data_IF_751206517570
#
_entry.id   IF_751206517570
#
_cell.length_a   1.000
_cell.length_b   1.000
_cell.length_c   1.000
_cell.angle_alpha   90.00
_cell.angle_beta   90.00
_cell.angle_gamma   90.00
#
_symmetry.space_group_name_H-M   'P 1'
#
loop_
_entity.id
_entity.type
_entity.pdbx_description
1 polymer ?
#
# COMPACT_ATOMS: atom_id res chain seq x y z
N UNK A 1 24.05 -15.55 -47.21
CA UNK A 1 23.38 -16.56 -47.45
C UNK A 1 22.86 -16.32 -48.99
N UNK A 2 22.50 -15.57 -49.29
CA UNK A 2 21.55 -14.84 -50.43
C UNK A 2 22.98 -15.15 -51.67
N UNK A 3 24.21 -14.65 -51.31
CA UNK A 3 25.47 -14.38 -52.28
C UNK A 3 25.87 -15.75 -52.51
N UNK A 4 25.83 -16.68 -51.42
CA UNK A 4 26.12 -18.52 -51.88
C UNK A 4 25.47 -18.82 -52.70
N UNK A 5 23.80 -18.32 -53.04
CA UNK A 5 23.25 -18.92 -53.88
C UNK A 5 23.39 -19.12 -55.02
N UNK A 6 23.74 -17.44 -55.53
CA UNK A 6 24.11 -16.99 -56.74
C UNK A 6 25.08 -17.62 -57.32
N UNK A 7 25.80 -18.39 -56.64
CA UNK A 7 27.01 -19.30 -56.99
C UNK A 7 26.68 -20.22 -58.39
N UNK A 8 25.61 -20.74 -57.60
CA UNK A 8 25.18 -22.53 -58.25
C UNK A 8 24.21 -22.21 -59.47
N UNK A 9 24.03 -21.33 -60.02
CA UNK A 9 22.63 -21.41 -61.17
C UNK A 9 21.43 -22.01 -60.82
N UNK A 10 21.28 -22.39 -59.77
CA UNK A 10 19.83 -23.13 -59.13
C UNK A 10 19.00 -21.97 -59.08
N UNK A 11 18.72 -20.52 -59.01
CA UNK A 11 17.45 -19.86 -59.07
C UNK A 11 17.72 -18.72 -60.34
N UNK A 12 16.83 -18.36 -61.01
CA UNK A 12 16.89 -17.90 -61.77
C UNK A 12 17.36 -16.08 -61.27
N UNK A 13 18.27 -15.21 -62.14
CA UNK A 13 18.73 -14.26 -61.56
C UNK A 13 17.40 -13.02 -61.15
N UNK A 14 16.40 -12.96 -61.77
CA UNK A 14 15.25 -12.38 -61.82
C UNK A 14 14.39 -12.77 -60.31
N UNK A 15 14.57 -14.04 -60.22
CA UNK A 15 13.83 -14.37 -58.83
C UNK A 15 14.61 -13.56 -57.90
N UNK A 16 16.13 -13.84 -57.47
CA UNK A 16 16.98 -13.35 -56.62
C UNK A 16 16.09 -12.44 -56.33
N UNK A 17 16.57 -11.12 -57.51
CA UNK A 17 16.29 -9.94 -57.32
C UNK A 17 14.88 -9.87 -56.83
N UNK A 18 13.81 -10.18 -57.24
CA UNK A 18 12.85 -10.07 -56.67
C UNK A 18 12.39 -10.11 -55.08
N UNK A 19 13.23 -11.42 -54.66
CA UNK A 19 13.27 -11.61 -53.12
C UNK A 19 13.82 -10.63 -52.57
N UNK A 20 15.08 -10.07 -53.09
CA UNK A 20 15.48 -9.20 -52.20
C UNK A 20 14.61 -7.82 -52.39
N UNK A 21 14.15 -7.41 -53.20
CA UNK A 21 13.42 -6.22 -53.07
C UNK A 21 12.20 -6.74 -51.71
N UNK A 22 11.61 -7.82 -52.22
CA UNK A 22 10.42 -7.65 -51.06
C UNK A 22 10.87 -7.82 -49.44
N UNK A 23 12.42 -8.33 -49.58
CA UNK A 23 12.95 -8.27 -47.97
C UNK A 23 13.16 -6.98 -47.99
N UNK A 24 13.96 -5.55 -48.35
CA UNK A 24 13.96 -4.57 -48.44
C UNK A 24 12.72 -3.79 -48.45
N UNK A 25 11.61 -3.86 -48.58
CA UNK A 25 10.22 -3.57 -49.33
C UNK A 25 9.89 -3.84 -47.26
N UNK A 26 9.75 -5.15 -46.96
CA UNK A 26 9.11 -5.39 -45.60
C UNK A 26 10.13 -5.37 -44.17
N UNK A 27 11.71 -4.82 -44.36
CA UNK A 27 11.84 -4.62 -43.50
C UNK A 27 12.05 -2.76 -43.53
N UNK A 28 11.50 -2.18 -44.51
CA UNK A 28 11.05 -0.92 -44.46
C UNK A 28 10.03 -0.34 -43.81
N UNK A 29 8.99 -1.15 -44.40
CA UNK A 29 7.56 -1.71 -43.74
C UNK A 29 6.97 -1.71 -42.29
N UNK A 30 8.00 -2.53 -41.93
CA UNK A 30 8.03 -3.08 -40.50
C UNK A 30 7.79 -1.98 -39.53
N UNK A 31 8.70 -1.14 -39.35
CA UNK A 31 8.37 -0.39 -38.02
C UNK A 31 7.39 0.46 -38.30
N UNK A 32 6.39 0.76 -39.72
CA UNK A 32 5.04 1.17 -39.79
C UNK A 32 3.97 0.56 -39.19
N UNK A 33 4.27 -0.64 -39.64
CA UNK A 33 3.07 -2.08 -39.33
C UNK A 33 2.95 -2.06 -38.20
N UNK A 34 4.70 -1.50 -36.82
CA UNK A 34 4.34 -1.66 -35.72
C UNK A 34 3.80 -0.58 -35.04
N UNK A 35 3.98 0.56 -35.42
CA UNK A 35 3.73 1.99 -35.02
C UNK A 35 2.12 2.04 -35.23
N UNK A 36 1.43 1.57 -36.38
CA UNK A 36 -0.09 1.63 -36.83
C UNK A 36 -0.39 0.42 -36.45
N UNK A 37 -0.30 -0.77 -35.78
CA UNK A 37 -0.57 -2.16 -35.58
C UNK A 37 -2.00 -1.97 -34.73
N UNK A 38 -2.27 -0.80 -33.71
CA UNK A 38 -3.60 -1.29 -33.18
C UNK A 38 -4.38 -0.35 -34.12
N UNK A 39 -4.15 0.40 -34.70
CA UNK A 39 -4.66 1.67 -35.49
C UNK A 39 -5.48 0.66 -36.38
N UNK A 40 -4.55 -0.91 -37.20
CA UNK A 40 -4.92 -1.21 -38.10
C UNK A 40 -5.72 -2.59 -37.64
N UNK A 41 -5.45 -3.24 -36.72
CA UNK A 41 -6.29 -4.22 -35.72
C UNK A 41 -7.30 -3.75 -35.48
N UNK A 42 -7.43 -2.07 -34.93
CA UNK A 42 -9.08 -1.89 -34.89
C UNK A 42 -10.04 -1.54 -35.66
N UNK A 43 -9.59 -1.30 -36.67
CA UNK A 43 -10.01 -1.36 -38.45
C UNK A 43 -10.86 -2.42 -38.76
N UNK A 44 -10.04 -3.79 -38.89
CA UNK A 44 -10.33 -5.11 -38.82
C UNK A 44 -10.97 -5.96 -37.89
N UNK A 45 -11.16 -5.13 -36.79
CA UNK A 45 -11.70 -5.79 -35.49
C UNK A 45 -12.89 -5.47 -35.25
N UNK A 46 -14.11 -5.71 -36.11
CA UNK A 46 -15.54 -4.99 -35.80
C UNK A 46 -16.01 -5.75 -34.42
N UNK A 47 -15.35 -6.86 -34.02
CA UNK A 47 -15.93 -7.69 -33.17
C UNK A 47 -15.81 -7.00 -31.69
N UNK A 48 -13.97 -6.46 -31.77
CA UNK A 48 -13.35 -5.28 -30.69
C UNK A 48 -14.72 -4.44 -29.85
N UNK A 49 -15.03 -3.56 -30.48
CA UNK A 49 -15.57 -2.67 -30.33
C UNK A 49 -17.11 -3.05 -29.43
N UNK A 50 -17.57 -4.63 -29.51
CA UNK A 50 -18.55 -4.93 -29.14
C UNK A 50 -18.10 -5.36 -27.80
N UNK A 51 -17.18 -5.86 -27.70
CA UNK A 51 -16.57 -6.81 -26.54
C UNK A 51 -16.19 -5.53 -25.75
N UNK A 52 -15.52 -4.48 -26.13
CA UNK A 52 -15.03 -3.20 -25.35
C UNK A 52 -16.49 -2.44 -24.85
N UNK A 53 -17.92 -2.16 -25.26
CA UNK A 53 -18.78 -2.22 -25.37
C UNK A 53 -19.17 -2.42 -24.08
N UNK A 54 -19.61 -4.12 -24.05
CA UNK A 54 -19.48 -5.26 -23.09
C UNK A 54 -18.79 -5.07 -21.77
N UNK A 55 -17.27 -5.26 -21.92
CA UNK A 55 -16.44 -4.73 -20.86
C UNK A 55 -16.96 -3.81 -20.13
N UNK A 56 -16.92 -2.35 -21.05
CA UNK A 56 -17.51 -0.91 -20.43
C UNK A 56 -18.88 -0.93 -19.39
N UNK A 57 -20.41 -1.48 -19.94
CA UNK A 57 -21.33 -1.50 -19.50
C UNK A 57 -21.09 -2.73 -18.08
N UNK A 58 -20.13 -4.05 -18.04
CA UNK A 58 -20.16 -4.55 -16.65
C UNK A 58 -19.31 -3.79 -15.58
N UNK A 59 -18.29 -2.81 -16.35
CA UNK A 59 -17.69 -1.87 -14.93
C UNK A 59 -18.64 -1.06 -14.39
N UNK A 60 -19.02 -0.49 -14.99
CA UNK A 60 -20.24 0.43 -15.11
C UNK A 60 -21.50 0.06 -14.08
N UNK A 61 -21.94 -1.13 -14.22
CA UNK A 61 -23.43 -1.93 -13.79
C UNK A 61 -22.69 -2.18 -12.28
N UNK A 62 -21.59 -2.59 -12.13
CA UNK A 62 -20.60 -3.09 -10.78
C UNK A 62 -20.89 -1.82 -9.80
N UNK A 63 -20.11 -0.53 -10.51
CA UNK A 63 -19.89 0.67 -9.89
C UNK A 63 -21.00 1.47 -9.31
N UNK A 64 -22.80 1.58 -10.38
CA UNK A 64 -23.50 2.10 -9.91
C UNK A 64 -24.01 2.23 -8.52
N UNK A 65 -23.80 1.07 -8.02
CA UNK A 65 -24.54 0.96 -6.40
C UNK A 65 -23.22 1.41 -5.49
N UNK A 66 -21.62 1.43 -5.69
CA UNK A 66 -21.17 2.03 -5.15
C UNK A 66 -21.03 3.64 -4.61
N UNK A 67 -20.99 4.06 -3.84
CA UNK A 67 -20.67 5.54 -3.62
C UNK A 67 -19.76 5.60 -2.38
N UNK A 68 -18.51 6.64 -2.29
CA UNK A 68 -17.37 6.85 -1.69
C UNK A 68 -16.36 5.62 -1.67
N UNK A 69 -16.58 4.87 -3.10
CA UNK A 69 -15.73 3.91 -3.25
C UNK A 69 -14.37 4.09 -3.28
N UNK A 70 -13.37 2.99 -3.43
CA UNK A 70 -12.07 2.83 -3.68
C UNK A 70 -11.81 2.13 -5.42
N UNK A 71 -11.04 2.83 -6.33
CA UNK A 71 -10.98 2.06 -7.39
C UNK A 71 -9.05 1.42 -7.05
N UNK A 72 -9.13 0.49 -7.54
CA UNK A 72 -7.93 -0.45 -7.62
C UNK A 72 -7.81 -0.26 -8.85
N UNK A 73 -6.52 0.19 -9.25
CA UNK A 73 -5.74 0.14 -10.89
C UNK A 73 -4.83 -1.09 -11.00
N UNK A 74 -5.02 -2.05 -10.92
CA UNK A 74 -4.47 -3.70 -11.01
C UNK A 74 -4.35 -4.56 -9.76
N UNK A 75 -5.19 -5.98 -9.71
CA UNK A 75 -5.45 -6.75 -8.97
C UNK A 75 -4.44 -8.00 -8.94
N UNK A 76 -3.02 -7.70 -9.21
CA UNK A 76 -2.18 -8.37 -8.80
C UNK A 76 -2.48 -8.66 -7.25
N UNK A 77 -0.79 -9.65 -6.55
CA UNK A 77 -0.67 -9.28 -4.82
C UNK A 77 -1.41 -8.31 -4.31
N UNK A 78 -0.43 -7.26 -4.57
CA UNK A 78 -0.76 -5.96 -3.64
C UNK A 78 -2.40 -5.91 -3.73
N UNK A 79 -3.40 -5.57 -5.08
CA UNK A 79 -4.20 -5.02 -4.90
C UNK A 79 -5.07 -6.19 -4.76
N UNK A 80 -4.84 -7.83 -4.53
CA UNK A 80 -5.54 -8.59 -4.11
C UNK A 80 -5.80 -8.39 -2.39
N UNK A 81 -4.23 -7.97 -1.77
CA UNK A 81 -4.25 -8.10 -0.36
C UNK A 81 -4.95 -6.71 0.53
N UNK A 82 -5.29 -5.68 -0.36
CA UNK A 82 -5.54 -4.31 -0.07
C UNK A 82 -7.35 -4.54 -0.68
N UNK A 83 -7.47 -5.16 -1.34
CA UNK A 83 -8.95 -5.23 -1.67
C UNK A 83 -9.58 -6.38 -0.36
N UNK A 84 -9.25 -7.34 -0.11
CA UNK A 84 -9.41 -8.24 1.51
C UNK A 84 -9.36 -7.26 2.51
N UNK A 85 -8.45 -6.45 2.59
CA UNK A 85 -8.50 -4.97 4.04
C UNK A 85 -9.66 -4.60 3.52
N UNK A 86 -9.93 -4.13 2.73
CA UNK A 86 -11.32 -2.95 2.14
C UNK A 86 -12.45 -4.15 2.76
N UNK A 87 -12.84 -5.53 1.99
CA UNK A 87 -13.71 -5.88 2.38
C UNK A 87 -14.08 -6.00 3.70
N UNK A 88 -13.11 -6.49 4.84
CA UNK A 88 -12.84 -6.87 6.25
C UNK A 88 -13.21 -5.71 7.16
N UNK A 89 -12.95 -4.19 6.22
CA UNK A 89 -13.54 -3.07 6.92
C UNK A 89 -15.05 -2.43 5.88
N UNK A 90 -15.42 -3.62 5.38
CA UNK A 90 -16.92 -2.92 4.48
C UNK A 90 -16.68 -1.55 3.89
N UNK A 91 -15.68 -1.47 3.40
CA UNK A 91 -15.35 -0.40 2.28
C UNK A 91 -15.39 -1.01 1.03
N UNK A 92 -16.69 -0.28 0.26
CA UNK A 92 -16.68 -0.82 -1.15
C UNK A 92 -15.29 -0.36 -2.38
N UNK A 93 -15.12 -1.10 -2.91
CA UNK A 93 -13.75 -1.36 -3.80
C UNK A 93 -14.52 -1.33 -5.12
N UNK A 94 -13.43 -0.96 -6.19
CA UNK A 94 -14.11 -1.83 -7.35
C UNK A 94 -12.69 -1.86 -8.25
N UNK A 95 -11.70 -3.03 -8.90
CA UNK A 95 -10.69 -3.02 -9.10
C UNK A 95 -11.00 -3.29 -10.88
N UNK A 96 -10.03 -3.09 -11.50
CA UNK A 96 -9.92 -2.75 -12.92
C UNK A 96 -8.09 -3.66 -13.00
N UNK A 97 -8.16 -4.72 -13.89
CA UNK A 97 -7.22 -5.16 -14.46
C UNK A 97 -7.42 -5.70 -15.93
N UNK A 98 -5.79 -5.25 -16.25
CA UNK A 98 -5.66 -5.88 -17.86
C UNK A 98 -5.60 -7.45 -18.17
N UNK A 99 -5.10 -8.57 -17.24
CA UNK A 99 -5.01 -9.79 -17.16
C UNK A 99 -6.81 -10.62 -17.28
N UNK A 100 -7.24 -11.23 -18.22
CA UNK A 100 -8.20 -11.67 -17.94
C UNK A 100 -8.68 -13.02 -17.41
N UNK A 101 -7.07 -13.42 -16.70
CA UNK A 101 -7.77 -15.00 -16.27
C UNK A 101 -7.55 -14.59 -14.64
N UNK A 102 -6.72 -13.46 -14.36
CA UNK A 102 -7.20 -13.27 -12.92
C UNK A 102 -8.29 -12.69 -13.03
N UNK A 103 -9.16 -11.79 -13.84
CA UNK A 103 -10.36 -11.07 -13.70
C UNK A 103 -11.67 -12.08 -13.46
N UNK A 104 -10.97 -13.25 -14.21
CA UNK A 104 -12.25 -14.35 -13.98
C UNK A 104 -12.01 -15.42 -12.93
N UNK A 105 -10.74 -15.87 -12.42
CA UNK A 105 -10.54 -16.36 -11.10
C UNK A 105 -11.00 -15.47 -9.98
N UNK A 106 -10.93 -14.09 -9.75
CA UNK A 106 -10.93 -13.33 -8.85
C UNK A 106 -12.70 -12.87 -8.66
N UNK A 107 -13.14 -12.90 -10.03
CA UNK A 107 -14.61 -12.46 -9.87
C UNK A 107 -15.61 -13.77 -9.41
N UNK A 108 -15.15 -15.08 -9.92
CA UNK A 108 -15.46 -16.43 -9.18
C UNK A 108 -15.12 -16.77 -8.19
N UNK A 109 -14.31 -15.49 -6.91
CA UNK A 109 -13.85 -16.35 -5.86
C UNK A 109 -14.53 -14.70 -5.31
N UNK A 110 -15.80 -13.96 -5.94
CA UNK A 110 -16.69 -13.16 -5.61
C UNK A 110 -16.06 -11.37 -5.29
N UNK A 111 -14.76 -11.51 -5.61
CA UNK A 111 -14.12 -10.24 -5.46
C UNK A 111 -14.80 -9.20 -6.39
N UNK A 112 -14.73 -8.04 -6.31
CA UNK A 112 -15.79 -6.79 -7.19
C UNK A 112 -14.52 -6.41 -8.39
N UNK A 113 -14.13 -7.26 -9.29
CA UNK A 113 -12.86 -7.07 -10.28
C UNK A 113 -13.61 -7.34 -11.60
N UNK A 114 -13.43 -6.65 -12.43
CA UNK A 114 -13.43 -6.34 -13.99
C UNK A 114 -12.03 -6.26 -14.78
N UNK A 115 -12.08 -6.83 -15.82
CA UNK A 115 -11.35 -6.37 -16.91
C UNK A 115 -11.57 -5.13 -17.98
N UNK A 116 -10.06 -4.48 -17.05
CA UNK A 116 -10.46 -2.75 -18.12
C UNK A 116 -9.30 -2.06 -17.95
N UNK A 117 -8.65 -1.05 -18.90
CA UNK A 117 -7.30 -0.70 -18.55
C UNK A 117 -7.72 0.91 -17.94
N UNK A 118 -7.22 1.03 -16.79
CA UNK A 118 -7.23 2.30 -15.95
C UNK A 118 -6.37 3.37 -16.82
N UNK A 119 -5.29 3.35 -18.19
CA UNK A 119 -5.27 4.27 -18.45
C UNK A 119 -5.85 4.84 -19.30
N UNK A 120 -7.37 4.59 -19.84
CA UNK A 120 -8.19 4.85 -20.48
C UNK A 120 -9.38 5.59 -19.85
N UNK A 121 -9.26 6.84 -20.34
CA UNK A 121 -10.69 7.51 -19.76
C UNK A 121 -12.20 7.03 -19.11
N UNK A 122 -12.55 5.94 -20.45
CA UNK A 122 -13.44 5.09 -20.41
C UNK A 122 -14.12 4.13 -19.14
N UNK A 123 -12.65 3.57 -18.80
CA UNK A 123 -12.68 2.98 -17.72
C UNK A 123 -12.80 2.75 -16.42
N UNK A 124 -12.07 4.57 -15.89
CA UNK A 124 -12.02 5.39 -15.44
C UNK A 124 -12.96 6.08 -14.76
N UNK A 125 -13.89 6.35 -15.93
CA UNK A 125 -15.42 7.15 -15.78
C UNK A 125 -16.76 5.94 -15.66
N UNK A 126 -16.28 4.39 -16.02
CA UNK A 126 -17.14 3.81 -16.20
C UNK A 126 -17.15 3.34 -14.75
N UNK A 127 -16.33 3.13 -13.58
CA UNK A 127 -15.45 2.48 -12.85
C UNK A 127 -16.27 4.05 -11.70
N UNK A 128 -17.11 4.96 -11.78
CA UNK A 128 -17.78 5.95 -10.94
C UNK A 128 -16.43 6.54 -10.59
N UNK A 129 -15.58 7.14 -11.58
CA UNK A 129 -14.28 8.42 -10.53
C UNK A 129 -15.01 9.33 -9.91
N UNK A 130 -16.04 9.87 -10.80
CA UNK A 130 -16.66 11.34 -9.95
C UNK A 130 -17.53 10.53 -8.36
N UNK A 131 -17.89 9.61 -8.25
CA UNK A 131 -18.07 9.08 -6.68
C UNK A 131 -17.18 8.20 -5.90
N UNK A 132 -15.78 8.68 -6.68
CA UNK A 132 -14.84 7.19 -5.97
C UNK A 132 -14.31 7.96 -4.88
N UNK A 133 -13.82 7.51 -3.40
CA UNK A 133 -13.31 8.38 -2.49
C UNK A 133 -11.47 8.43 -2.36
N UNK A 134 -11.12 7.62 -3.51
CA UNK A 134 -9.69 7.26 -3.72
C UNK A 134 -8.91 6.46 -4.93
N UNK A 135 -8.09 6.86 -5.39
CA UNK A 135 -7.82 5.71 -6.75
C UNK A 135 -6.28 5.32 -6.05
N UNK A 136 -6.74 4.02 -6.38
CA UNK A 136 -4.85 3.07 -5.84
C UNK A 136 -4.46 2.51 -6.92
N UNK A 137 -3.43 3.12 -6.98
CA UNK A 137 -2.44 1.91 -8.22
C UNK A 137 -1.08 1.15 -7.58
N UNK A 138 -1.63 -0.25 -8.14
CA UNK A 138 -1.10 -1.34 -7.55
C UNK A 138 0.49 -1.92 -8.11
N UNK A 139 0.31 -1.79 -9.11
CA UNK A 139 1.52 -1.80 -10.00
C UNK A 139 2.66 -0.96 -10.16
N UNK A 140 3.80 -1.82 -10.13
CA UNK A 140 5.35 -0.59 -9.90
C UNK A 140 5.76 -0.03 -11.32
N UNK A 141 4.54 0.01 -12.26
CA UNK A 141 5.09 0.67 -13.70
C UNK A 141 5.21 1.90 -13.60
N UNK A 142 6.02 3.26 -13.57
CA UNK A 142 5.63 3.97 -13.41
C UNK A 142 5.27 4.85 -14.80
N UNK A 143 5.34 4.45 -16.28
CA UNK A 143 4.88 4.76 -17.38
C UNK A 143 3.20 4.35 -17.45
N UNK A 144 2.61 3.22 -16.76
CA UNK A 144 1.37 3.00 -16.92
C UNK A 144 0.71 3.98 -15.65
N UNK A 145 1.50 4.22 -14.36
CA UNK A 145 0.70 5.04 -13.46
C UNK A 145 0.94 6.71 -13.92
N UNK A 146 2.19 6.83 -14.81
CA UNK A 146 1.81 8.75 -15.03
C UNK A 146 0.58 8.84 -16.02
N UNK A 147 0.71 7.57 -16.85
CA UNK A 147 -0.89 7.37 -17.49
C UNK A 147 -2.12 7.75 -17.05
N UNK A 148 -2.39 7.30 -15.76
CA UNK A 148 -3.64 6.80 -14.39
C UNK A 148 -3.62 8.31 -14.27
N UNK A 149 -2.42 9.00 -13.83
CA UNK A 149 -2.21 9.84 -12.97
C UNK A 149 -2.75 10.99 -13.87
N UNK A 150 -2.14 10.91 -15.21
CA UNK A 150 -2.98 12.26 -15.91
C UNK A 150 -4.59 11.97 -16.38
N UNK A 151 -4.84 11.28 -16.54
CA UNK A 151 -6.47 11.16 -16.53
C UNK A 151 -7.21 11.00 -15.59
N UNK A 152 -6.78 10.87 -14.41
CA UNK A 152 -7.29 10.98 -12.79
C UNK A 152 -7.51 12.29 -12.70
N UNK A 153 -6.07 13.40 -13.03
CA UNK A 153 -6.17 14.58 -12.76
C UNK A 153 -7.10 15.27 -13.79
N UNK A 154 -7.15 14.85 -14.79
CA UNK A 154 -7.67 15.61 -16.20
C UNK A 154 -9.45 15.37 -15.55
N UNK A 155 -10.19 14.07 -15.20
CA UNK A 155 -11.08 14.33 -15.39
C UNK A 155 -11.90 14.49 -13.93
N UNK A 156 -10.80 14.53 -13.15
CA UNK A 156 -11.36 15.12 -11.20
C UNK A 156 -10.20 15.51 -10.97
N UNK A 157 -9.75 16.45 -11.12
CA UNK A 157 -8.25 17.24 -10.42
C UNK A 157 -8.88 17.14 -8.49
N UNK A 158 -7.95 17.21 -8.04
CA UNK A 158 -7.57 17.01 -6.56
C UNK A 158 -7.84 15.69 -5.96
N UNK A 159 -7.81 14.65 -6.66
CA UNK A 159 -8.69 13.12 -6.51
C UNK A 159 -7.60 12.80 -5.63
N UNK A 160 -7.84 12.03 -4.65
CA UNK A 160 -6.77 11.61 -3.79
C UNK A 160 -6.24 10.11 -4.33
N UNK A 161 -5.33 10.12 -4.70
CA UNK A 161 -4.41 9.03 -5.94
C UNK A 161 -2.90 8.42 -4.72
N UNK A 162 -3.10 7.13 -4.77
CA UNK A 162 -1.86 6.35 -3.85
C UNK A 162 -1.33 5.77 -5.11
N UNK A 163 -0.18 5.79 -5.21
CA UNK A 163 0.77 5.18 -6.26
C UNK A 163 1.73 4.14 -5.31
N UNK A 164 1.80 3.17 -5.88
CA UNK A 164 3.35 1.62 -5.56
C UNK A 164 4.41 2.30 -6.57
N UNK A 165 5.58 1.94 -6.24
CA UNK A 165 6.40 2.26 -6.75
C UNK A 165 7.31 1.12 -6.22
N UNK A 166 8.49 0.88 -6.98
CA UNK A 166 9.22 -0.01 -6.38
C UNK A 166 10.63 0.28 -5.41
N UNK A 167 11.05 1.40 -5.79
CA UNK A 167 12.06 2.36 -5.32
C UNK A 167 11.82 3.52 -5.04
N UNK A 168 12.32 4.68 -4.39
CA UNK A 168 12.35 6.04 -4.29
C UNK A 168 12.68 6.86 -4.90
N UNK A 169 13.11 6.21 -6.55
CA UNK A 169 13.57 7.24 -7.51
C UNK A 169 12.90 8.09 -8.30
N UNK A 170 11.41 7.52 -8.04
CA UNK A 170 10.57 7.99 -9.13
C UNK A 170 9.15 9.00 -8.21
N UNK A 171 9.41 9.01 -6.93
CA UNK A 171 8.85 9.34 -6.32
C UNK A 171 8.47 10.97 -5.92
N UNK A 172 9.59 12.04 -6.32
CA UNK A 172 9.46 12.95 -7.01
C UNK A 172 8.55 13.65 -8.41
N UNK A 173 8.85 12.30 -9.74
CA UNK A 173 7.88 12.22 -11.03
C UNK A 173 6.54 11.94 -10.46
N UNK A 174 6.07 11.18 -9.82
CA UNK A 174 4.69 10.49 -9.44
C UNK A 174 4.36 11.28 -9.03
N UNK A 175 4.75 12.33 -8.10
CA UNK A 175 4.41 13.41 -6.52
C UNK A 175 3.82 14.49 -8.19
N UNK A 176 4.82 14.99 -8.82
CA UNK A 176 4.42 15.97 -10.08
C UNK A 176 3.73 15.85 -10.93
N UNK A 177 3.31 14.37 -11.51
CA UNK A 177 2.18 13.90 -12.23
C UNK A 177 0.40 14.18 -11.12
N UNK A 178 0.77 14.38 -10.08
CA UNK A 178 -0.70 14.35 -9.41
C UNK A 178 -0.63 13.11 -8.29
N UNK A 179 0.19 12.27 -8.16
CA UNK A 179 0.20 11.39 -6.85
C UNK A 179 -0.10 12.24 -5.48
N UNK A 180 -1.05 11.83 -4.87
CA UNK A 180 -1.16 12.13 -3.10
C UNK A 180 -0.34 11.72 -2.29
N UNK A 181 0.16 10.60 -3.19
CA UNK A 181 0.78 9.40 -2.09
C UNK A 181 1.41 8.66 -3.07
N UNK A 182 2.80 8.48 -2.63
CA UNK A 182 3.52 6.98 -3.51
C UNK A 182 4.19 6.31 -2.48
N UNK A 183 3.75 5.08 -2.38
CA UNK A 183 4.51 4.08 -1.30
C UNK A 183 5.66 3.09 -2.25
N UNK A 184 6.65 3.27 -1.92
CA UNK A 184 8.08 2.89 -2.67
C UNK A 184 8.23 1.61 -1.70
N UNK A 185 8.11 0.40 -2.24
CA UNK A 185 8.05 -1.16 -1.66
C UNK A 185 9.36 -1.52 -1.23
N UNK A 186 10.64 -1.04 -1.68
CA UNK A 186 11.68 -1.68 -0.95
C UNK A 186 11.92 -1.07 0.42
N UNK A 187 11.30 0.50 0.48
CA UNK A 187 11.45 1.39 1.82
C UNK A 187 10.81 0.74 2.96
N UNK A 188 9.46 0.40 2.66
CA UNK A 188 8.57 -0.03 3.45
C UNK A 188 8.60 -1.92 3.98
N UNK A 189 9.22 -1.99 2.93
CA UNK A 189 9.92 -3.50 3.43
C UNK A 189 11.17 -3.80 4.39
N UNK A 190 12.00 -2.27 4.30
CA UNK A 190 12.97 -2.55 5.27
C UNK A 190 12.85 -1.51 6.19
N UNK A 191 12.04 -1.07 6.64
CA UNK A 191 11.11 -0.60 7.79
C UNK A 191 10.44 -1.86 8.38
N UNK A 192 9.57 -2.22 7.49
CA UNK A 192 9.16 -4.00 8.47
C UNK A 192 9.74 -4.24 9.05
N UNK A 193 10.94 -4.88 8.45
CA UNK A 193 12.33 -6.11 9.05
C UNK A 193 12.78 -4.90 10.20
N UNK A 194 13.16 -3.60 9.64
CA UNK A 194 13.94 -3.19 11.05
C UNK A 194 12.74 -3.09 12.34
N UNK A 195 11.76 -2.59 12.17
CA UNK A 195 10.52 -2.73 13.17
C UNK A 195 10.14 -4.38 13.86
N UNK A 196 10.50 -5.43 12.87
CA UNK A 196 10.54 -6.84 14.33
C UNK A 196 11.93 -7.15 14.22
N UNK A 197 12.93 -6.77 13.93
CA UNK A 197 14.35 -6.91 14.85
C UNK A 197 14.35 -6.00 16.03
N UNK A 198 14.40 -4.53 15.89
CA UNK A 198 14.11 -3.69 17.00
C UNK A 198 13.49 -4.64 18.15
N UNK A 199 12.39 -5.25 17.90
CA UNK A 199 10.91 -5.92 18.88
C UNK A 199 11.71 -7.05 18.90
N UNK A 200 12.52 -7.72 18.45
CA UNK A 200 13.17 -8.85 19.25
C UNK A 200 14.35 -8.74 19.62
N UNK A 201 14.77 -7.78 20.01
CA UNK A 201 15.84 -6.95 20.64
C UNK A 201 15.33 -5.93 21.85
N UNK A 202 14.30 -6.53 21.96
CA UNK A 202 13.43 -5.97 23.37
C UNK A 202 13.21 -4.26 23.36
N UNK A 203 13.21 -3.64 22.35
CA UNK A 203 12.76 -2.34 22.57
C UNK A 203 11.50 -2.11 22.57
N UNK A 204 10.80 -1.55 23.32
CA UNK A 204 9.30 -1.35 23.14
C UNK A 204 8.39 -1.50 22.22
N UNK A 205 7.29 -1.62 21.96
CA UNK A 205 6.54 -1.44 21.10
C UNK A 205 6.21 -0.41 20.52
N UNK A 206 6.22 0.86 21.45
CA UNK A 206 5.56 2.01 21.62
C UNK A 206 6.86 2.68 20.52
N UNK A 207 8.30 3.02 21.08
CA UNK A 207 9.23 2.95 20.35
C UNK A 207 9.69 2.90 19.32
N UNK A 208 9.39 1.74 18.76
CA UNK A 208 9.79 1.33 17.31
C UNK A 208 8.56 1.60 15.90
N UNK A 209 7.06 2.23 17.04
CA UNK A 209 6.16 2.67 16.15
C UNK A 209 6.83 4.12 16.12
N UNK A 210 7.08 4.50 17.34
CA UNK A 210 7.41 6.23 16.97
C UNK A 210 8.72 6.20 16.43
N UNK A 211 9.61 5.35 15.75
CA UNK A 211 10.92 5.28 15.33
C UNK A 211 10.14 5.17 13.70
N UNK A 212 9.47 4.41 13.23
CA UNK A 212 8.81 4.04 11.98
C UNK A 212 8.15 5.25 11.84
N UNK A 213 7.44 6.22 12.26
CA UNK A 213 6.53 6.92 12.08
C UNK A 213 7.12 8.27 11.55
N UNK A 214 8.14 8.56 12.59
CA UNK A 214 9.47 9.63 12.27
C UNK A 214 10.21 9.51 10.84
N UNK A 215 10.03 7.97 10.45
CA UNK A 215 11.89 7.43 9.35
C UNK A 215 10.32 7.71 8.40
N UNK A 216 9.04 7.34 8.21
CA UNK A 216 8.48 8.02 7.04
C UNK A 216 7.85 9.47 7.20
N UNK A 217 7.87 10.22 8.09
CA UNK A 217 7.70 11.24 7.97
C UNK A 217 8.76 12.27 7.59
N UNK A 218 9.85 11.92 7.60
CA UNK A 218 11.36 12.67 7.06
C UNK A 218 11.34 11.88 5.79
N UNK A 219 10.68 11.05 5.10
CA UNK A 219 10.77 10.62 3.76
C UNK A 219 9.43 10.90 3.21
N UNK A 220 7.85 11.19 3.57
CA UNK A 220 6.76 11.36 3.13
C UNK A 220 6.06 12.42 3.58
N UNK A 221 6.58 13.61 3.14
CA UNK A 221 6.35 14.80 3.78
C UNK A 221 4.99 15.43 3.95
N UNK A 222 4.31 14.59 2.76
CA UNK A 222 2.47 14.83 2.69
C UNK A 222 1.83 13.48 3.43
N UNK A 223 2.76 12.57 4.52
CA UNK A 223 1.76 11.87 5.01
C UNK A 223 1.10 13.19 6.61
N UNK A 224 1.94 13.92 6.89
CA UNK A 224 1.34 14.96 7.69
C UNK A 224 0.01 15.25 7.64
N UNK A 225 -0.91 15.43 6.90
CA UNK A 225 -2.31 15.76 6.74
C UNK A 225 -3.20 14.09 6.79
N UNK A 226 -2.66 13.34 6.69
CA UNK A 226 -3.91 12.13 6.45
C UNK A 226 -3.43 11.41 7.84
N UNK A 227 -2.84 11.19 8.86
CA UNK A 227 -2.78 10.78 10.30
C UNK A 227 -3.47 11.50 11.17
N UNK A 228 -3.71 13.08 10.95
CA UNK A 228 -4.61 13.64 11.78
C UNK A 228 -6.15 13.14 11.47
N UNK A 229 -6.22 12.02 11.65
CA UNK A 229 -7.28 11.11 12.62
C UNK A 229 -7.33 11.72 14.23
N UNK A 230 -8.86 11.57 14.91
CA UNK A 230 -8.96 12.65 16.29
C UNK A 230 -8.23 11.78 17.14
N UNK A 231 -7.46 10.79 17.29
CA UNK A 231 -7.04 9.85 17.74
C UNK A 231 -5.54 9.94 18.34
N UNK A 232 -4.75 10.49 17.02
CA UNK A 232 -3.61 10.69 16.71
C UNK A 232 -2.86 12.41 17.56
N UNK A 233 -3.67 13.04 17.87
CA UNK A 233 -3.41 14.66 17.99
C UNK A 233 -1.88 14.72 19.29
N UNK A 234 -2.16 13.13 19.27
CA UNK A 234 -1.28 12.92 20.99
C UNK A 234 0.32 12.64 20.84
N UNK A 235 0.35 12.20 19.23
CA UNK A 235 1.90 12.09 19.01
C UNK A 235 2.94 13.33 18.99
N UNK A 236 2.65 14.35 19.27
CA UNK A 236 3.55 15.66 18.62
C UNK A 236 3.80 16.58 20.06
N UNK A 237 3.11 16.36 21.15
CA UNK A 237 3.69 17.48 22.15
C UNK A 237 3.99 16.54 23.20
N UNK A 238 5.85 16.80 23.94
CA UNK A 238 6.71 15.74 24.67
C UNK A 238 5.80 16.50 26.19
N UNK A 239 4.95 17.47 26.59
CA UNK A 239 4.42 17.96 27.75
C UNK A 239 3.00 17.52 27.89
N UNK A 240 2.08 16.71 27.65
CA UNK A 240 0.61 16.29 27.92
C UNK A 240 1.34 15.04 28.75
N UNK A 241 1.10 14.30 30.12
CA UNK A 241 0.79 13.82 30.81
C UNK A 241 -0.17 12.46 30.55
N UNK A 242 0.42 11.60 30.23
CA UNK A 242 -1.04 10.03 29.86
C UNK A 242 -0.73 9.42 30.86
N UNK A 243 -1.80 8.53 30.62
CA UNK A 243 -1.89 6.99 31.20
C UNK A 243 -1.77 6.09 30.17
N UNK A 244 -0.53 5.10 30.80
CA UNK A 244 -0.02 4.25 30.19
C UNK A 244 -0.54 3.06 31.03
N UNK A 245 -0.84 1.61 30.61
CA UNK A 245 -0.51 0.32 31.21
C UNK A 245 0.20 -0.76 30.80
N UNK A 246 1.60 -1.02 31.76
CA UNK A 246 2.16 -1.50 31.37
C UNK A 246 2.22 -3.20 32.18
N UNK A 247 1.96 -4.44 31.45
CA UNK A 247 2.09 -5.83 31.75
C UNK A 247 3.04 -6.70 31.77
N UNK A 248 3.31 -6.88 33.09
CA UNK A 248 4.75 -7.34 33.70
C UNK A 248 4.40 -9.16 32.92
N UNK A 249 5.90 -9.51 32.12
CA UNK A 249 5.72 -10.32 31.78
C UNK A 249 6.29 -11.29 33.09
N UNK A 250 6.26 -12.80 32.93
CA UNK A 250 6.84 -13.58 33.72
C UNK A 250 8.41 -13.38 33.61
N UNK A 251 8.94 -12.68 32.54
CA UNK A 251 10.57 -12.31 32.43
C UNK A 251 10.48 -10.96 32.92
N UNK A 252 9.65 -9.97 33.20
CA UNK A 252 10.15 -8.71 33.43
C UNK A 252 10.86 -8.69 35.25
N UNK A 253 11.92 -7.45 34.56
CA UNK A 253 12.73 -7.15 35.56
C UNK A 253 12.35 -6.65 37.21
N UNK A 254 10.78 -6.23 37.05
CA UNK A 254 10.29 -5.50 37.77
C UNK A 254 9.71 -7.04 39.27
N UNK A 255 9.58 -7.66 38.16
CA UNK A 255 8.98 -9.05 39.34
C UNK A 255 9.84 -9.30 40.77
N UNK A 256 9.13 -9.04 41.80
CA UNK A 256 9.73 -8.98 43.53
C UNK A 256 10.63 -7.99 43.53
N UNK A 257 10.15 -7.51 43.01
CA UNK A 257 10.95 -5.40 43.79
C UNK A 257 9.09 -4.79 44.22
N UNK A 258 9.65 -4.23 44.79
CA UNK A 258 8.63 -3.25 45.65
C UNK A 258 8.45 -1.76 44.93
N UNK A 259 7.51 -0.98 44.63
CA UNK A 259 7.16 0.25 44.01
C UNK A 259 8.24 0.87 44.44
N UNK A 260 8.56 1.24 45.59
CA UNK A 260 9.82 2.16 45.95
C UNK A 260 11.33 1.79 45.77
N UNK A 261 11.54 0.66 45.30
CA UNK A 261 12.95 -0.20 44.98
C UNK A 261 13.09 0.47 43.51
N UNK A 262 11.75 0.38 42.29
CA UNK A 262 11.82 0.86 41.75
C UNK A 262 11.93 1.92 41.33
N UNK A 263 12.12 3.10 42.50
CA UNK A 263 11.74 4.45 42.44
C UNK A 263 10.96 5.44 40.56
N UNK A 264 10.10 5.08 40.42
CA UNK A 264 9.57 5.69 39.24
C UNK A 264 9.53 7.14 39.25
N UNK A 265 8.86 8.08 40.74
CA UNK A 265 8.99 8.86 40.59
C UNK A 265 9.90 9.76 40.36
N UNK A 266 11.03 9.17 40.35
CA UNK A 266 12.50 9.61 40.08
C UNK A 266 12.81 9.70 38.77
N UNK A 267 11.94 9.18 37.97
CA UNK A 267 12.39 9.36 36.24
C UNK A 267 11.01 10.00 36.01
N UNK A 268 10.34 10.73 36.61
CA UNK A 268 8.92 11.59 36.47
C UNK A 268 7.45 11.11 35.96
N UNK A 269 7.39 9.54 36.57
CA UNK A 269 6.23 8.60 36.29
C UNK A 269 6.05 8.57 37.36
N UNK A 270 4.49 8.72 37.55
CA UNK A 270 3.49 8.35 38.56
C UNK A 270 2.76 7.24 38.87
N UNK A 271 2.62 6.27 39.48
CA UNK A 271 1.68 5.11 39.22
C UNK A 271 0.72 5.27 39.75
N UNK A 272 -0.50 5.19 38.88
CA UNK A 272 -1.89 5.46 39.40
C UNK A 272 -2.64 4.49 40.00
N UNK A 273 -2.45 2.84 39.60
CA UNK A 273 -2.85 1.81 40.24
C UNK A 273 -2.04 0.18 39.57
N UNK A 274 -2.15 -0.13 40.55
CA UNK A 274 -1.65 -1.79 39.76
C UNK A 274 -2.78 -2.52 39.74
N UNK A 275 -3.23 -3.16 39.18
CA UNK A 275 -3.95 -4.47 38.53
C UNK A 275 -3.51 -5.85 38.72
N UNK A 276 -4.09 -6.52 39.33
CA UNK A 276 -3.64 -7.97 39.87
C UNK A 276 -4.81 -8.70 39.28
N UNK A 277 -4.15 -9.90 38.62
CA UNK A 277 -5.60 -10.95 38.25
C UNK A 277 -5.62 -12.16 39.39
N UNK A 278 -7.04 -11.97 40.11
CA UNK A 278 -7.16 -12.72 41.06
C UNK A 278 -7.87 -14.14 40.70
N UNK A 279 -8.27 -14.81 41.50
CA UNK A 279 -8.07 -16.46 41.00
C UNK A 279 -9.81 -16.76 40.81
N UNK A 280 -10.23 -15.39 40.35
CA UNK A 280 -11.62 -15.66 39.95
C UNK A 280 -11.74 -15.21 38.70
N UNK A 281 -10.66 -14.78 37.71
CA UNK A 281 -10.17 -14.35 36.77
C UNK A 281 -10.28 -13.18 36.43
N UNK A 282 -10.84 -11.99 37.14
CA UNK A 282 -11.38 -11.05 37.49
C UNK A 282 -9.84 -10.34 38.13
N UNK A 283 -9.71 -8.97 37.15
CA UNK A 283 -8.68 -8.13 37.91
C UNK A 283 -9.17 -7.03 39.35
N UNK A 284 -8.15 -7.05 40.09
CA UNK A 284 -8.24 -6.40 41.23
C UNK A 284 -7.39 -5.09 41.31
N UNK A 285 -8.16 -4.40 41.57
CA UNK A 285 -7.50 -3.13 41.63
C UNK A 285 -6.19 -2.36 43.02
N UNK A 286 -5.30 -2.63 43.40
CA UNK A 286 -4.63 -2.53 44.80
C UNK A 286 -4.21 -1.37 44.20
N UNK A 287 -3.62 -0.42 45.14
CA UNK A 287 -3.28 0.90 45.56
C UNK A 287 -2.14 0.88 45.52
N UNK A 288 -1.75 1.78 44.77
CA UNK A 288 0.00 1.79 44.31
C UNK A 288 0.78 2.08 46.22
N UNK A 289 1.12 1.67 46.89
CA UNK A 289 2.31 1.91 48.31
C UNK A 289 3.71 1.51 47.77
N UNK A 290 4.79 2.24 48.40
CA UNK A 290 5.65 1.90 47.51
C UNK A 290 6.20 0.64 48.42
N UNK A 291 5.59 -0.26 49.42
CA UNK A 291 6.14 -1.67 49.71
C UNK A 291 5.34 -2.99 48.55
N UNK A 292 4.41 -2.34 47.95
CA UNK A 292 3.95 -3.18 47.53
C UNK A 292 4.93 -3.86 45.99
N UNK A 293 4.84 -5.17 46.42
CA UNK A 293 5.54 -6.25 45.50
C UNK A 293 4.82 -6.57 44.14
N UNK A 294 5.31 -6.29 43.11
CA UNK A 294 5.18 -7.06 42.19
C UNK A 294 5.45 -8.34 41.28
N UNK A 295 4.35 -8.55 40.97
CA UNK A 295 4.06 -9.98 40.26
C UNK A 295 3.93 -10.54 38.80
N UNK A 296 4.01 -11.30 38.55
CA UNK A 296 3.75 -11.99 37.37
C UNK A 296 2.36 -11.54 36.69
N UNK A 297 2.22 -10.62 35.49
CA UNK A 297 0.76 -10.71 34.59
C UNK A 297 0.03 -9.64 35.38
N UNK A 298 0.97 -8.41 36.72
CA UNK A 298 0.47 -7.13 37.34
C UNK A 298 0.52 -6.55 36.20
N UNK A 299 -0.58 -5.14 35.88
CA UNK A 299 -0.95 -4.04 35.16
C UNK A 299 -0.30 -3.14 35.87
N UNK A 300 0.79 -2.33 35.36
CA UNK A 300 0.59 -1.02 36.07
C UNK A 300 -0.16 -0.04 35.02
N UNK A 301 -1.04 0.45 35.88
CA UNK A 301 -1.19 1.90 35.33
C UNK A 301 -0.50 2.98 35.41
N UNK A 302 0.57 3.41 34.56
CA UNK A 302 1.17 4.98 35.54
C UNK A 302 0.95 6.36 34.04
N UNK A 303 1.68 7.35 34.50
CA UNK A 303 1.18 8.54 34.58
C UNK A 303 2.25 9.60 34.01
N UNK A 304 2.92 10.20 32.89
CA UNK A 304 4.03 10.73 33.03
C UNK A 304 4.04 11.74 31.25
N UNK A 305 4.96 12.50 31.25
CA UNK A 305 5.23 12.36 29.88
C UNK A 305 5.82 11.28 28.84
N UNK A 306 5.85 11.57 27.68
CA UNK A 306 6.08 10.33 26.45
C UNK A 306 7.37 9.47 27.01
N UNK A 307 8.51 10.72 27.40
CA UNK A 307 9.92 9.61 27.71
C UNK A 307 10.08 9.47 29.11
N UNK A 308 9.33 9.88 29.95
CA UNK A 308 9.22 9.37 31.08
C UNK A 308 8.39 7.96 31.09
N UNK A 309 7.69 7.61 30.44
CA UNK A 309 7.00 6.87 30.45
C UNK A 309 7.77 5.54 29.68
N UNK A 310 8.50 6.07 28.41
CA UNK A 310 9.72 4.46 28.08
C UNK A 310 10.20 4.62 28.67
N UNK A 311 10.86 5.08 29.82
CA UNK A 311 12.35 5.36 30.50
C UNK A 311 10.97 3.83 31.24
N UNK A 312 10.24 4.31 31.78
CA UNK A 312 9.29 3.48 33.23
C UNK A 312 9.70 2.04 32.30
N UNK A 313 8.73 2.05 31.43
CA UNK A 313 8.62 0.60 31.11
C UNK A 313 9.84 0.05 30.34
N UNK A 314 10.72 0.35 30.12
CA UNK A 314 12.19 -0.54 30.04
C UNK A 314 12.67 -0.83 31.22
N UNK A 315 12.42 -0.37 32.15
CA UNK A 315 12.77 -0.48 33.76
C UNK A 315 11.85 -1.57 34.11
N UNK A 316 10.55 -1.56 33.99
CA UNK A 316 9.86 -2.59 34.64
C UNK A 316 9.45 -3.81 33.56
N UNK A 317 10.19 -3.78 32.34
CA UNK A 317 10.21 -5.28 31.41
C UNK A 317 11.40 -6.02 31.45
#
# INVERSE_FOLDING_TARGET
>A
LLNQIDGCDLIDPTLSQAVLAAMLISMFCAPFLIEYSDRIAMRFSSNEWLLQSLALTRVASKSVRNENHVIICGFGRSGQSLARMLDQEKIPYIALDLDPDRVKEAAAAGDNVVYGDASRENYLVASGLSRAKAVVITYADTAASMRVLRQVEHLRPGMTVLVRTRDDADIAKLQAAGATEVVPELIEGSLMIASHVLLIMGVPMRKVVRRITTAREERYSLLRGYFRGSADDDFGSNESWRLHAVTLLPRSQAIGKSLGELDLEADGVNVQAVRRKAQNADYVKLDPSPDLRLEANDILVISGNSEATDLAEAKLL
#
